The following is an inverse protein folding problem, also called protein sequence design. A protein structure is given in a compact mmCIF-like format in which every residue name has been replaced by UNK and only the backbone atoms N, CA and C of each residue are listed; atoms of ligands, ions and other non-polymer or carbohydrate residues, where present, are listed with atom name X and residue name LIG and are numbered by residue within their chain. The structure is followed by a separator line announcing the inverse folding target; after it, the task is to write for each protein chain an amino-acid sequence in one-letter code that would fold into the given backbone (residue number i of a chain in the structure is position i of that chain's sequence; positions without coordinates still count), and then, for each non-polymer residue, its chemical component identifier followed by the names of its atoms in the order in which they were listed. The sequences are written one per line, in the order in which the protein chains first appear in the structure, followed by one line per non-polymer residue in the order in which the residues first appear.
data_IF_738424582691
#
_entry.id   IF_738424582691
#
_cell.length_a   1.000
_cell.length_b   1.000
_cell.length_c   1.000
_cell.angle_alpha   90.00
_cell.angle_beta   90.00
_cell.angle_gamma   90.00
#
_symmetry.space_group_name_H-M   'P 1'
#
loop_
_entity.id
_entity.type
_entity.pdbx_description
1 polymer ?
#
# COMPACT_ATOMS: atom_id res chain seq x y z
N UNK A 1 14.15 5.38 -18.61
CA UNK A 1 14.21 6.46 -17.24
C UNK A 1 15.37 7.17 -16.83
N UNK A 2 16.49 6.82 -16.68
CA UNK A 2 17.46 7.85 -16.48
C UNK A 2 17.71 9.16 -17.20
N UNK A 3 17.32 9.12 -18.57
CA UNK A 3 17.57 10.45 -19.25
C UNK A 3 16.50 10.88 -19.43
N UNK A 4 15.61 11.01 -18.93
CA UNK A 4 13.93 11.35 -18.97
C UNK A 4 13.78 12.34 -17.17
N UNK A 5 14.49 11.80 -16.32
CA UNK A 5 14.41 12.29 -14.94
C UNK A 5 15.59 13.22 -15.03
N UNK A 6 16.88 13.10 -15.30
CA UNK A 6 18.18 13.82 -15.79
C UNK A 6 18.09 15.45 -16.49
N UNK A 7 17.17 15.39 -17.69
CA UNK A 7 16.88 15.86 -18.58
C UNK A 7 15.76 17.00 -18.24
N UNK A 8 14.50 16.62 -17.52
CA UNK A 8 13.82 17.56 -16.64
C UNK A 8 14.18 18.54 -15.93
N UNK A 9 13.64 19.95 -16.88
CA UNK A 9 14.29 21.23 -16.65
C UNK A 9 13.63 21.44 -14.73
N UNK A 10 12.66 21.14 -14.68
CA UNK A 10 11.76 21.36 -13.21
C UNK A 10 10.99 19.76 -13.00
N UNK A 11 12.04 19.11 -11.83
CA UNK A 11 11.82 18.12 -11.14
C UNK A 11 10.59 18.30 -10.26
N UNK A 12 9.70 19.26 -9.69
CA UNK A 12 8.37 19.24 -9.50
C UNK A 12 7.50 18.18 -9.96
N UNK A 13 7.57 18.61 -11.13
CA UNK A 13 6.33 17.82 -12.14
C UNK A 13 6.78 16.39 -12.16
N UNK A 14 7.53 15.71 -12.16
CA UNK A 14 7.58 14.11 -11.57
C UNK A 14 8.23 13.82 -10.46
N UNK A 15 8.03 14.70 -9.40
CA UNK A 15 8.03 14.63 -7.84
C UNK A 15 7.20 13.32 -7.58
N UNK A 16 7.25 12.33 -6.67
CA UNK A 16 6.18 11.50 -6.38
C UNK A 16 5.44 12.38 -5.56
N UNK A 17 3.90 12.29 -5.84
CA UNK A 17 2.50 13.32 -5.01
C UNK A 17 2.54 14.41 -6.13
N UNK A 18 3.56 15.05 -7.24
CA UNK A 18 3.44 15.97 -7.61
C UNK A 18 2.16 16.52 -8.22
N UNK A 19 1.44 16.12 -9.23
CA UNK A 19 -0.21 16.64 -9.73
C UNK A 19 -1.09 15.40 -9.43
N UNK A 20 -0.98 14.84 -8.03
CA UNK A 20 -1.44 13.92 -7.63
C UNK A 20 -2.92 14.38 -6.82
N UNK A 21 -3.58 13.86 -7.87
CA UNK A 21 -5.31 14.49 -7.42
C UNK A 21 -5.69 13.12 -6.29
N UNK A 22 -5.89 13.29 -4.78
CA UNK A 22 -6.53 12.25 -4.19
C UNK A 22 -8.27 11.82 -4.15
N UNK A 23 -8.86 12.84 -5.13
CA UNK A 23 -10.54 12.68 -5.29
C UNK A 23 -10.53 11.86 -6.13
N UNK A 24 -9.27 11.31 -7.47
CA UNK A 24 -9.27 10.57 -9.00
C UNK A 24 -8.56 9.75 -9.41
N UNK A 25 -7.32 10.13 -8.05
CA UNK A 25 -5.86 9.21 -8.63
C UNK A 25 -5.67 8.46 -7.24
N UNK A 26 -5.07 7.03 -7.35
CA UNK A 26 -4.54 6.05 -6.40
C UNK A 26 -2.84 5.56 -6.45
N UNK A 27 -2.96 6.26 -5.01
CA UNK A 27 -1.68 5.82 -4.87
C UNK A 27 -1.32 4.37 -4.51
N UNK A 28 -0.43 3.62 -5.18
CA UNK A 28 -0.17 2.45 -4.64
C UNK A 28 1.31 1.98 -4.57
N UNK A 29 1.91 0.73 -3.69
CA UNK A 29 2.87 0.77 -2.67
C UNK A 29 2.94 -0.45 -2.80
N UNK A 30 3.73 -1.62 -3.51
CA UNK A 30 3.50 -3.27 -2.83
C UNK A 30 4.90 -3.49 -1.90
N UNK A 31 4.81 -4.26 -1.37
CA UNK A 31 5.97 -4.77 0.18
C UNK A 31 5.97 -6.22 0.01
N UNK A 32 5.09 -7.01 -1.32
CA UNK A 32 5.36 -8.28 -0.65
C UNK A 32 6.33 -9.13 -1.49
N UNK A 33 6.70 -8.38 -3.01
CA UNK A 33 8.42 -8.80 -3.30
C UNK A 33 9.26 -8.97 -2.01
N UNK A 34 9.74 -7.95 -0.96
CA UNK A 34 10.77 -7.75 -0.29
C UNK A 34 10.10 -8.66 1.33
N UNK A 35 9.25 -9.81 1.03
CA UNK A 35 9.00 -10.28 2.04
C UNK A 35 10.43 -10.70 3.40
N UNK A 36 11.58 -11.83 2.25
CA UNK A 36 12.60 -12.30 2.32
C UNK A 36 13.56 -10.95 3.16
N UNK A 37 13.82 -9.70 2.45
CA UNK A 37 14.69 -8.58 2.82
C UNK A 37 13.96 -8.13 3.64
N UNK A 38 13.05 -7.20 3.80
CA UNK A 38 12.84 -6.42 4.84
C UNK A 38 11.70 -7.40 6.21
N UNK A 39 11.64 -8.22 6.26
CA UNK A 39 11.41 -9.00 7.58
C UNK A 39 12.21 -10.58 7.36
N UNK A 40 13.29 -10.29 7.94
CA UNK A 40 13.94 -11.41 8.11
C UNK A 40 13.81 -12.20 9.17
N UNK A 41 14.34 -13.84 9.09
CA UNK A 41 14.04 -14.62 9.56
C UNK A 41 14.99 -14.34 11.26
N UNK A 42 14.50 -14.35 12.15
CA UNK A 42 14.83 -14.03 13.67
C UNK A 42 15.20 -14.79 14.22
N UNK A 43 15.37 -15.66 14.12
CA UNK A 43 16.33 -17.13 14.42
C UNK A 43 15.66 -18.28 14.56
N UNK A 44 15.86 -19.49 15.34
CA UNK A 44 15.23 -20.65 15.46
C UNK A 44 14.37 -20.20 16.49
N UNK A 45 14.09 -19.59 17.52
CA UNK A 45 12.93 -19.11 18.44
C UNK A 45 11.90 -18.28 18.13
N UNK A 46 12.04 -17.53 16.94
CA UNK A 46 11.14 -16.31 16.11
C UNK A 46 10.47 -16.39 15.30
N UNK A 47 11.66 -17.01 14.25
CA UNK A 47 11.55 -17.57 13.03
C UNK A 47 11.41 -16.19 12.01
N UNK A 48 10.20 -16.64 11.29
CA UNK A 48 9.67 -15.16 9.94
C UNK A 48 8.89 -14.83 10.76
N UNK A 49 8.48 -13.24 10.93
CA UNK A 49 6.70 -13.15 11.27
C UNK A 49 6.07 -13.17 10.76
N UNK A 50 4.81 -13.59 11.45
CA UNK A 50 3.65 -14.42 10.18
C UNK A 50 3.13 -13.00 10.09
N UNK A 51 3.03 -11.98 10.89
CA UNK A 51 2.21 -10.37 10.63
C UNK A 51 2.83 -9.30 10.61
N UNK A 52 2.21 -8.36 9.43
CA UNK A 52 3.29 -7.47 9.24
C UNK A 52 2.07 -6.01 9.10
N UNK A 53 1.94 -5.07 9.81
CA UNK A 53 1.90 -3.81 10.24
C UNK A 53 2.50 -2.72 10.12
N UNK A 54 1.93 -1.28 9.46
CA UNK A 54 1.92 0.05 9.22
C UNK A 54 1.85 0.16 10.42
N UNK A 55 2.94 1.02 11.47
CA UNK A 55 2.85 1.86 12.56
C UNK A 55 1.83 3.15 12.09
N UNK A 56 0.52 3.28 12.78
CA UNK A 56 -0.02 4.53 12.72
C UNK A 56 0.43 5.59 11.95
N UNK A 57 0.07 6.05 10.67
CA UNK A 57 0.68 7.33 10.10
C UNK A 57 0.06 8.74 10.31
N UNK A 58 0.16 9.67 9.73
CA UNK A 58 -0.62 10.80 9.43
C UNK A 58 -1.46 10.63 8.05
N UNK A 59 -3.11 10.55 7.78
CA UNK A 59 -3.29 9.90 6.65
C UNK A 59 -3.18 10.17 5.08
N UNK A 60 -2.95 9.34 4.43
CA UNK A 60 -2.54 9.80 2.94
C UNK A 60 -3.87 9.39 1.97
N UNK A 61 -4.62 10.24 2.21
CA UNK A 61 -5.70 10.16 0.85
C UNK A 61 -5.82 9.41 0.18
N UNK A 62 -6.73 8.47 -0.86
CA UNK A 62 -6.36 7.46 -1.88
C UNK A 62 -5.12 6.95 -2.20
N UNK A 63 -4.95 6.32 -0.94
CA UNK A 63 -3.56 5.45 -1.11
C UNK A 63 -3.90 3.85 -0.82
N UNK A 64 -3.12 3.12 -0.87
CA UNK A 64 -3.47 1.39 -1.05
C UNK A 64 -1.83 0.63 -1.06
N UNK A 65 -1.77 -0.02 0.09
CA UNK A 65 -0.43 -0.03 0.72
C UNK A 65 -0.32 -2.15 0.62
N UNK A 66 0.52 -2.41 -0.17
CA UNK A 66 0.20 -4.23 -0.13
C UNK A 66 1.07 -4.68 0.73
N UNK A 67 0.96 -5.19 2.09
CA UNK A 67 2.08 -6.38 3.03
C UNK A 67 2.22 -7.48 2.87
N UNK A 68 3.01 -8.57 2.59
CA UNK A 68 3.48 -10.01 2.62
C UNK A 68 2.70 -10.39 3.89
N UNK A 69 1.98 -11.96 3.44
CA UNK A 69 1.29 -12.18 4.23
C UNK A 69 1.60 -13.75 4.29
N UNK A 70 1.89 -14.72 5.28
CA UNK A 70 2.49 -16.51 5.51
C UNK A 70 1.98 -17.33 4.11
N UNK A 71 0.59 -17.00 3.59
CA UNK A 71 -0.60 -17.66 3.49
C UNK A 71 -0.64 -17.35 1.37
N UNK A 72 0.10 -16.84 1.06
CA UNK A 72 -0.46 -16.36 -0.96
C UNK A 72 -1.13 -15.45 -0.35
N UNK A 73 -1.94 -14.99 0.23
CA UNK A 73 -3.00 -13.63 0.69
C UNK A 73 -1.72 -12.37 0.73
N UNK A 74 -2.46 -11.21 1.10
CA UNK A 74 -1.90 -9.95 0.86
C UNK A 74 -2.48 -9.26 2.06
N UNK A 75 -2.25 -8.62 2.97
CA UNK A 75 -2.85 -7.67 3.41
C UNK A 75 -2.60 -6.23 3.47
N UNK A 76 -3.77 -5.57 2.94
CA UNK A 76 -3.68 -4.29 2.41
C UNK A 76 -4.50 -3.22 3.42
N UNK A 77 -3.36 -2.29 3.30
CA UNK A 77 -3.60 -1.07 4.19
C UNK A 77 -4.13 0.26 3.34
N UNK A 78 -5.21 0.98 3.63
CA UNK A 78 -6.24 1.47 2.62
C UNK A 78 -6.21 2.79 3.24
N UNK A 79 -5.81 4.16 2.61
CA UNK A 79 -6.65 5.26 3.31
C UNK A 79 -7.55 6.16 2.14
N UNK A 80 -8.82 5.99 2.58
CA UNK A 80 -10.21 6.61 1.63
C UNK A 80 -11.02 7.22 2.66
N UNK A 81 -11.85 8.19 2.10
CA UNK A 81 -12.86 8.94 3.15
C UNK A 81 -13.81 7.87 3.47
N UNK A 82 -14.36 8.15 4.53
CA UNK A 82 -15.52 7.55 5.02
C UNK A 82 -16.73 7.03 3.97
N UNK A 83 -16.88 8.09 3.22
CA UNK A 83 -18.03 7.68 2.11
C UNK A 83 -17.62 6.16 1.05
N UNK A 84 -16.49 6.96 1.06
CA UNK A 84 -15.98 5.76 0.16
C UNK A 84 -15.78 4.20 0.69
N UNK A 85 -15.05 4.22 2.15
CA UNK A 85 -15.19 3.08 2.81
C UNK A 85 -16.58 2.58 2.55
N UNK A 86 -17.74 3.13 2.96
CA UNK A 86 -18.72 2.61 3.22
C UNK A 86 -19.58 2.19 1.61
N UNK A 87 -19.09 3.02 0.81
CA UNK A 87 -19.43 2.05 -0.62
C UNK A 87 -18.75 1.01 -1.16
N UNK A 88 -17.43 1.47 -0.37
CA UNK A 88 -16.33 -0.40 -1.03
C UNK A 88 -17.38 -1.56 -0.23
N UNK A 89 -17.84 -1.37 1.01
CA UNK A 89 -18.03 -2.29 2.07
C UNK A 89 -19.22 -2.46 1.97
N UNK A 90 -20.14 -1.82 1.06
CA UNK A 90 -21.83 -1.93 0.28
C UNK A 90 -21.34 -2.88 -0.95
N UNK A 91 -20.06 -2.93 -1.69
CA UNK A 91 -19.76 -3.78 -3.07
C UNK A 91 -19.93 -5.00 -2.91
N UNK A 92 -20.89 -5.61 -3.48
CA UNK A 92 -20.59 -7.18 -3.61
C UNK A 92 -18.91 -7.58 -4.78
N UNK A 93 -18.51 -7.19 -5.61
CA UNK A 93 -17.55 -6.99 -5.66
C UNK A 93 -16.52 -7.14 -5.21
N UNK A 94 -16.30 -5.87 -4.37
CA UNK A 94 -15.27 -5.90 -3.70
C UNK A 94 -15.00 -6.74 -2.56
N UNK A 95 -16.30 -7.05 -1.66
CA UNK A 95 -17.13 -8.04 -0.16
C UNK A 95 -16.34 -9.41 -0.85
N UNK A 96 -16.49 -9.62 -2.14
CA UNK A 96 -16.36 -11.46 -2.65
C UNK A 96 -14.62 -11.57 -2.39
N UNK A 97 -13.43 -10.45 -2.50
CA UNK A 97 -12.52 -10.61 -2.30
C UNK A 97 -11.69 -9.97 -1.18
N UNK A 98 -12.26 -8.89 -0.63
CA UNK A 98 -11.62 -8.29 0.45
C UNK A 98 -12.31 -8.42 1.69
N UNK A 99 -11.54 -8.82 2.88
CA UNK A 99 -12.52 -9.10 4.22
C UNK A 99 -11.60 -7.88 4.93
N UNK A 100 -12.66 -6.83 5.93
CA UNK A 100 -12.11 -5.67 6.77
C UNK A 100 -11.77 -6.49 7.71
N UNK A 101 -10.50 -6.21 8.31
CA UNK A 101 -9.97 -6.52 9.51
C UNK A 101 -9.38 -5.70 10.79
N UNK A 102 -10.81 -4.72 10.61
CA UNK A 102 -10.71 -3.35 12.06
C UNK A 102 -9.90 -2.39 11.63
#
# INVERSE_FOLDING_TARGET
MATNVAGTADRSAITYTGDFNPDRDVGSSSTRWFQKSAFPDFGPLLGIPEFYRRPPSLPFPSTVLFFPSTEGNCDADVCVTDEDFETLMADPEWTKYAEHIG
#
